data_IF_882988143912
#
_entry.id   IF_882988143912
#
_cell.length_a   1.000
_cell.length_b   1.000
_cell.length_c   1.000
_cell.angle_alpha   90.00
_cell.angle_beta   90.00
_cell.angle_gamma   90.00
#
_symmetry.space_group_name_H-M   'P 1'
#
loop_
_entity.id
_entity.type
_entity.pdbx_description
1 polymer ?
#
# COMPACT_ATOMS: atom_id res chain seq x y z
N UNK A 1 0.36 20.52 32.35
CA UNK A 1 -0.55 21.03 31.68
C UNK A 1 -0.64 19.99 30.54
N UNK A 2 -2.14 19.59 30.11
CA UNK A 2 -1.73 18.73 29.01
C UNK A 2 -2.19 19.79 27.80
N UNK A 3 -1.02 19.62 26.71
CA UNK A 3 -2.02 20.68 25.37
C UNK A 3 -2.50 19.47 24.80
N UNK A 4 -3.72 19.24 24.77
CA UNK A 4 -4.19 18.01 23.70
C UNK A 4 -4.55 18.34 22.35
N UNK A 5 -4.02 18.42 21.31
CA UNK A 5 -4.14 18.76 19.65
C UNK A 5 -5.28 18.26 19.42
N UNK A 6 -5.85 19.13 18.26
CA UNK A 6 -7.78 19.14 17.62
C UNK A 6 -7.05 18.79 15.79
N UNK A 7 -8.05 17.68 15.75
CA UNK A 7 -7.95 17.52 14.01
C UNK A 7 -9.37 17.37 13.61
N UNK A 8 -10.29 18.65 12.67
CA UNK A 8 -11.09 18.29 12.43
C UNK A 8 -11.32 17.27 11.41
N UNK A 9 -12.62 16.98 10.95
CA UNK A 9 -13.03 16.06 9.95
C UNK A 9 -12.55 16.75 8.42
N UNK A 10 -11.77 16.39 7.05
CA UNK A 10 -11.47 17.17 6.72
C UNK A 10 -12.67 16.19 5.05
N UNK A 11 -13.70 17.52 4.80
CA UNK A 11 -14.43 17.49 3.81
C UNK A 11 -14.08 17.45 2.41
N UNK A 12 -14.70 17.08 1.29
CA UNK A 12 -14.45 17.72 -0.23
C UNK A 12 -15.75 16.63 -0.98
N UNK A 13 -16.12 17.34 -2.14
CA UNK A 13 -17.46 17.32 -2.91
C UNK A 13 -16.76 16.74 -4.41
N UNK A 14 -15.60 16.99 -4.97
CA UNK A 14 -15.25 16.15 -6.00
C UNK A 14 -14.14 14.97 -5.89
N UNK A 15 -13.49 14.81 -4.65
CA UNK A 15 -12.34 13.75 -4.24
C UNK A 15 -11.67 13.92 -3.02
N UNK A 16 -11.34 12.91 -2.47
CA UNK A 16 -10.53 12.99 -1.12
C UNK A 16 -9.28 11.79 -1.45
N UNK A 17 -8.21 12.09 -1.03
CA UNK A 17 -7.34 11.10 -0.30
C UNK A 17 -6.39 11.21 0.65
N UNK A 18 -6.37 10.13 1.21
CA UNK A 18 -5.89 10.00 2.40
C UNK A 18 -5.08 9.29 2.90
N UNK A 19 -3.74 9.52 3.48
CA UNK A 19 -2.65 8.85 3.21
C UNK A 19 -1.38 8.96 4.39
N UNK A 20 -0.44 8.12 5.36
CA UNK A 20 0.59 8.45 6.16
C UNK A 20 1.49 9.64 5.85
N UNK A 21 1.66 9.66 4.20
CA UNK A 21 2.47 10.55 4.02
C UNK A 21 1.68 12.06 3.69
N UNK A 22 2.16 13.12 4.18
CA UNK A 22 1.35 14.37 3.30
C UNK A 22 1.60 14.44 1.23
N UNK A 23 3.06 14.68 1.19
CA UNK A 23 3.44 14.27 -0.23
C UNK A 23 2.85 13.39 -0.98
N UNK A 24 2.67 11.94 -0.51
CA UNK A 24 1.66 11.08 -1.26
C UNK A 24 0.44 11.36 -1.51
N UNK A 25 0.07 11.77 -0.68
CA UNK A 25 -2.05 12.56 -0.19
C UNK A 25 -1.75 13.38 -1.60
N UNK A 26 -0.86 14.36 -1.37
CA UNK A 26 -0.82 15.39 -2.77
C UNK A 26 -0.37 14.77 -3.99
N UNK A 27 0.47 13.89 -3.83
CA UNK A 27 0.25 12.96 -5.75
C UNK A 27 -1.12 12.34 -6.01
N UNK A 28 -1.76 11.94 -5.16
CA UNK A 28 -2.90 11.17 -5.58
C UNK A 28 -3.64 12.75 -5.46
N UNK A 29 -4.09 13.89 -4.77
CA UNK A 29 -5.05 14.55 -5.65
C UNK A 29 -4.48 15.45 -6.42
N UNK A 30 -3.19 15.69 -6.90
CA UNK A 30 -2.91 16.30 -8.53
C UNK A 30 -3.55 15.21 -9.22
N UNK A 31 -3.63 13.58 -9.21
CA UNK A 31 -3.96 13.04 -10.33
C UNK A 31 -5.67 12.92 -10.61
N UNK A 32 -6.10 13.07 -9.44
CA UNK A 32 -7.84 13.64 -9.13
C UNK A 32 -8.04 14.61 -10.13
N UNK A 33 -6.92 16.01 -9.79
CA UNK A 33 -7.39 17.24 -10.75
C UNK A 33 -7.08 16.91 -12.04
N UNK A 34 -6.15 16.17 -12.36
CA UNK A 34 -5.66 15.78 -13.68
C UNK A 34 -6.79 15.44 -14.52
N UNK A 35 -8.33 14.70 -13.88
CA UNK A 35 -9.29 14.53 -14.09
C UNK A 35 -8.91 12.24 -13.92
N UNK A 36 -7.96 11.89 -13.58
CA UNK A 36 -8.06 10.53 -13.05
C UNK A 36 -9.04 10.23 -11.84
N UNK A 37 -9.10 9.29 -11.81
CA UNK A 37 -10.37 8.46 -10.78
C UNK A 37 -9.64 7.85 -9.67
N UNK A 38 -10.21 7.02 -8.75
CA UNK A 38 -9.85 6.79 -7.54
C UNK A 38 -8.81 6.22 -7.71
N UNK A 39 -8.47 4.82 -8.47
CA UNK A 39 -7.69 4.30 -8.95
C UNK A 39 -6.27 4.40 -9.43
N UNK A 40 -6.34 5.42 -10.64
CA UNK A 40 -5.32 5.98 -10.67
C UNK A 40 -4.43 6.83 -9.36
N UNK A 41 -5.69 8.01 -8.80
CA UNK A 41 -4.97 8.13 -7.80
C UNK A 41 -4.42 7.69 -6.59
N UNK A 42 -5.01 6.17 -6.09
CA UNK A 42 -4.11 4.93 -5.62
C UNK A 42 -2.81 4.78 -6.07
N UNK A 43 -2.70 4.11 -7.43
CA UNK A 43 -1.31 4.03 -7.73
C UNK A 43 -0.53 5.51 -7.79
N UNK A 44 -0.54 6.53 -7.96
CA UNK A 44 0.30 7.92 -7.26
C UNK A 44 0.29 8.19 -6.39
N UNK A 45 -0.49 7.54 -5.54
CA UNK A 45 -0.10 7.80 -4.09
C UNK A 45 1.00 6.49 -3.52
N UNK A 46 1.02 4.85 -4.08
CA UNK A 46 1.39 4.06 -3.97
C UNK A 46 3.09 4.46 -4.66
N UNK A 47 2.81 4.91 -5.57
CA UNK A 47 3.96 5.43 -6.12
C UNK A 47 5.10 6.24 -5.80
N UNK A 48 4.38 7.36 -4.77
CA UNK A 48 4.65 8.17 -4.06
C UNK A 48 5.66 7.78 -2.97
N UNK A 49 4.44 6.71 -2.26
CA UNK A 49 5.30 5.69 -1.05
C UNK A 49 6.22 5.42 -1.02
N UNK A 50 6.82 4.74 -2.14
CA UNK A 50 8.01 4.17 -2.08
C UNK A 50 8.87 4.83 -2.07
N UNK A 51 9.13 6.56 -2.16
CA UNK A 51 9.96 7.42 -1.73
C UNK A 51 9.62 8.25 -0.62
N UNK A 52 8.55 8.31 -0.36
CA UNK A 52 8.41 9.20 0.76
C UNK A 52 8.17 8.61 2.47
N UNK A 53 8.08 7.35 1.70
CA UNK A 53 7.81 5.74 3.57
C UNK A 53 8.46 4.95 2.96
N UNK A 54 10.35 5.21 2.74
CA UNK A 54 10.55 4.02 2.25
C UNK A 54 10.63 2.55 3.17
N UNK A 55 10.82 2.59 4.08
CA UNK A 55 10.58 1.71 5.51
C UNK A 55 9.53 1.52 5.84
N UNK A 56 8.90 1.54 5.13
CA UNK A 56 6.82 0.61 5.08
C UNK A 56 6.62 -0.23 4.26
N UNK A 57 6.61 0.84 2.78
CA UNK A 57 6.07 0.13 1.68
C UNK A 57 7.21 0.21 0.34
N UNK A 58 7.32 -0.71 -0.34
CA UNK A 58 7.75 -0.49 -1.91
C UNK A 58 7.56 -1.32 -2.60
N UNK A 59 8.54 -0.68 -3.54
CA UNK A 59 8.07 -1.79 -5.31
C UNK A 59 8.19 -3.25 -5.09
N UNK A 60 9.61 -3.59 -4.13
CA UNK A 60 9.62 -4.75 -3.89
C UNK A 60 8.78 -5.81 -3.00
N UNK A 61 7.73 -4.83 -2.41
CA UNK A 61 6.26 -5.66 -1.70
C UNK A 61 5.33 -6.19 -2.44
N UNK A 62 4.23 -6.44 -1.71
CA UNK A 62 3.07 -6.88 -2.43
C UNK A 62 2.02 -5.65 -1.98
N UNK A 63 0.75 -5.95 -2.48
CA UNK A 63 -0.37 -5.16 -2.04
C UNK A 63 -1.58 -5.79 -2.57
N UNK A 64 -2.82 -5.47 -1.70
CA UNK A 64 -4.25 -6.24 -1.69
C UNK A 64 -4.75 -4.33 -2.00
N UNK A 65 -6.26 -4.62 -2.55
CA UNK A 65 -7.14 -3.09 -3.12
C UNK A 65 -8.51 -4.14 -2.93
N UNK A 66 -9.11 -2.87 -2.52
CA UNK A 66 -10.37 -3.34 -2.36
C UNK A 66 -10.84 -1.64 -3.40
N UNK A 67 -11.59 -2.42 -4.38
CA UNK A 67 -12.14 -1.51 -5.32
C UNK A 67 -13.84 -1.16 -5.57
N UNK A 68 -14.30 -0.36 -4.97
CA UNK A 68 -15.65 -0.33 -5.36
C UNK A 68 -15.75 0.78 -6.88
N UNK A 69 -16.59 -0.18 -7.98
CA UNK A 69 -16.83 0.00 -9.57
C UNK A 69 -18.62 0.90 -8.92
N UNK A 70 -18.29 2.16 -9.14
CA UNK A 70 -19.28 2.96 -8.90
C UNK A 70 -20.53 2.49 -10.25
N UNK A 71 -19.86 1.99 -11.45
CA UNK A 71 -20.45 2.15 -12.50
C UNK A 71 -21.75 0.36 -12.43
N UNK A 72 -20.62 -0.18 -11.87
CA UNK A 72 -21.20 -1.70 -11.04
C UNK A 72 -22.07 -1.58 -10.33
N UNK A 73 -21.69 -1.23 -9.17
CA UNK A 73 -22.13 -1.20 -7.78
C UNK A 73 -21.20 -2.59 -7.16
N UNK A 74 -20.33 -2.78 -7.63
CA UNK A 74 -19.89 -4.36 -7.72
C UNK A 74 -18.27 -3.64 -6.19
N UNK A 75 -18.03 -4.55 -5.37
CA UNK A 75 -16.46 -4.58 -4.73
C UNK A 75 -15.60 -5.47 -5.61
N UNK A 76 -14.26 -5.27 -5.87
CA UNK A 76 -13.89 -5.87 -6.71
C UNK A 76 -12.78 -6.37 -5.90
N UNK A 77 -11.89 -7.18 -5.12
CA UNK A 77 -10.54 -7.20 -4.20
C UNK A 77 -9.60 -7.76 -5.06
N UNK A 78 -8.74 -7.10 -5.09
CA UNK A 78 -6.95 -7.61 -5.63
C UNK A 78 -6.19 -7.95 -4.63
N UNK A 79 -5.85 -9.52 -5.08
CA UNK A 79 -4.79 -9.89 -4.01
C UNK A 79 -3.26 -9.79 -5.05
N UNK A 80 -2.42 -9.54 -5.06
CA UNK A 80 -1.06 -9.27 -5.50
C UNK A 80 -0.06 -9.97 -4.86
N UNK A 81 0.08 -10.79 -3.69
CA UNK A 81 0.59 -11.34 -3.18
C UNK A 81 1.65 -12.01 -3.61
N UNK A 82 3.10 -11.99 -3.38
CA UNK A 82 3.83 -12.46 -3.96
C UNK A 82 4.02 -13.95 -3.30
N UNK A 83 4.06 -14.81 -4.34
CA UNK A 83 4.66 -16.20 -4.11
C UNK A 83 6.13 -17.06 -3.21
N UNK A 84 6.08 -17.75 -2.75
CA UNK A 84 7.33 -18.48 -2.35
C UNK A 84 8.32 -18.75 -3.65
N UNK A 85 9.34 -18.64 -3.68
CA UNK A 85 9.83 -18.68 -4.89
C UNK A 85 10.13 -20.48 -5.31
N UNK A 86 10.45 -21.13 -6.36
CA UNK A 86 10.06 -21.78 -7.10
C UNK A 86 11.04 -23.25 -6.21
N UNK A 87 12.39 -22.64 -6.19
CA UNK A 87 13.33 -23.44 -5.92
C UNK A 87 13.65 -22.98 -3.65
N UNK A 88 12.60 -22.13 -3.24
CA UNK A 88 12.60 -22.39 -1.94
C UNK A 88 11.69 -23.82 -1.41
N UNK A 89 12.36 -24.71 -1.28
CA UNK A 89 11.93 -25.67 -0.56
C UNK A 89 12.31 -26.19 0.45
N UNK A 90 12.05 -26.91 2.10
CA UNK A 90 12.32 -27.23 2.71
C UNK A 90 13.70 -28.07 2.91
N UNK A 91 14.22 -28.35 2.07
CA UNK A 91 15.30 -29.33 1.70
C UNK A 91 16.67 -28.77 1.74
N UNK A 92 16.23 -27.17 1.07
CA UNK A 92 17.15 -26.18 0.58
C UNK A 92 16.78 -25.06 1.81
N UNK A 93 16.18 -24.90 2.53
CA UNK A 93 16.28 -24.42 3.53
C UNK A 93 16.62 -24.78 4.85
N UNK A 94 16.75 -26.46 5.24
CA UNK A 94 17.81 -27.41 5.84
C UNK A 94 18.92 -26.97 5.37
N UNK A 95 19.62 -27.62 4.29
CA UNK A 95 20.58 -27.21 3.90
C UNK A 95 21.20 -25.92 4.20
N UNK A 96 20.57 -24.41 4.72
CA UNK A 96 21.39 -23.64 5.35
C UNK A 96 21.00 -23.10 6.65
N UNK A 97 20.82 -24.25 7.53
CA UNK A 97 20.77 -24.49 8.88
C UNK A 97 19.55 -24.09 9.23
N UNK A 98 18.77 -23.96 8.63
CA UNK A 98 17.32 -23.36 9.15
C UNK A 98 16.29 -24.64 9.31
N UNK A 99 16.66 -25.04 10.90
CA UNK A 99 15.74 -26.25 11.45
C UNK A 99 15.23 -25.58 12.47
N UNK A 100 13.13 -26.17 12.26
CA UNK A 100 12.79 -25.66 13.25
C UNK A 100 12.56 -24.69 14.02
N UNK A 101 12.76 -23.00 13.30
CA UNK A 101 12.50 -22.19 14.03
C UNK A 101 12.48 -21.45 12.21
N UNK A 102 11.63 -20.22 12.31
CA UNK A 102 11.61 -18.91 10.95
C UNK A 102 12.95 -18.36 11.35
N UNK A 103 13.26 -17.63 10.65
CA UNK A 103 14.26 -17.13 10.58
C UNK A 103 13.37 -15.46 10.92
N UNK A 104 13.96 -14.23 11.89
CA UNK A 104 13.29 -13.04 12.00
C UNK A 104 13.17 -12.51 10.68
N UNK A 105 13.83 -12.18 9.54
CA UNK A 105 13.56 -11.84 7.68
C UNK A 105 13.92 -12.58 7.04
N UNK A 106 12.98 -12.83 6.01
CA UNK A 106 14.22 -13.41 4.61
C UNK A 106 15.26 -13.77 4.78
N UNK A 107 15.65 -15.15 4.26
CA UNK A 107 17.16 -14.91 4.17
C UNK A 107 17.36 -14.36 3.42
#
# INVERSE_FOLDING_TARGET
MNFNSRRSPVYGTHGMVASSQPLASMAGIEILKQGGNAADAAVAVSAALNMTEPCSTGIGGDAFCLYFDAKTKNVSGLNASGRAPAALNLEYLAAQGITGKLPPASP
#
